data_IF_634239324512
#
_entry.id   IF_634239324512
#
_cell.length_a   1.000
_cell.length_b   1.000
_cell.length_c   1.000
_cell.angle_alpha   90.00
_cell.angle_beta   90.00
_cell.angle_gamma   90.00
#
_symmetry.space_group_name_H-M   'P 1'
#
loop_
_entity.id
_entity.type
_entity.pdbx_description
1 polymer ?
#
# COMPACT_ATOMS: atom_id res chain seq x y z
N UNK A 1 -2.17 10.51 32.29
CA UNK A 1 -1.53 9.73 33.71
C UNK A 1 -1.59 8.30 32.67
N UNK A 2 -0.21 7.57 32.79
CA UNK A 2 -0.26 6.45 32.48
C UNK A 2 -1.11 5.48 33.39
N UNK A 3 -2.03 4.64 33.21
CA UNK A 3 -2.58 3.83 33.99
C UNK A 3 -1.77 2.66 34.37
N UNK A 4 -1.07 2.30 35.70
CA UNK A 4 -0.53 1.46 36.29
C UNK A 4 -1.11 0.39 35.77
N UNK A 5 0.23 -0.61 34.86
CA UNK A 5 -0.07 -2.28 34.47
C UNK A 5 -0.19 -2.60 35.88
N UNK A 6 -1.00 -3.32 36.03
CA UNK A 6 -1.09 -4.32 37.00
C UNK A 6 -0.13 -5.46 36.56
N UNK A 7 0.62 -6.01 37.71
CA UNK A 7 1.63 -6.78 37.53
C UNK A 7 1.52 -8.75 36.66
N UNK A 8 -0.09 -8.49 36.10
CA UNK A 8 -0.04 -9.63 35.37
C UNK A 8 -0.67 -9.49 33.75
N UNK A 9 -0.39 -8.45 33.42
CA UNK A 9 -0.52 -7.73 31.66
C UNK A 9 0.59 -8.26 31.12
N UNK A 10 0.27 -8.61 30.13
CA UNK A 10 1.36 -8.90 28.71
C UNK A 10 1.51 -7.76 27.82
N UNK A 11 2.01 -7.56 27.55
CA UNK A 11 2.38 -6.34 26.25
C UNK A 11 2.54 -7.11 24.92
N UNK A 12 1.80 -6.46 23.84
CA UNK A 12 1.85 -7.43 23.00
C UNK A 12 1.45 -6.01 21.51
N UNK A 13 2.56 -6.67 20.99
CA UNK A 13 2.25 -5.92 18.94
C UNK A 13 1.28 -6.80 18.11
N UNK A 14 0.62 -6.19 17.83
CA UNK A 14 -0.50 -6.89 16.78
C UNK A 14 0.18 -6.15 15.19
N UNK A 15 0.44 -6.78 14.49
CA UNK A 15 1.28 -6.46 13.20
C UNK A 15 0.28 -7.01 11.76
N UNK A 16 -0.05 -5.94 10.75
CA UNK A 16 -0.49 -6.32 9.75
C UNK A 16 0.25 -7.23 8.94
N UNK A 17 0.58 -8.55 8.55
CA UNK A 17 0.99 -9.00 7.69
C UNK A 17 0.88 -8.42 6.01
N UNK A 18 1.81 -8.19 5.61
CA UNK A 18 1.81 -7.47 4.21
C UNK A 18 0.77 -6.68 3.92
N UNK A 19 0.47 -5.72 5.12
CA UNK A 19 -0.71 -4.93 4.51
C UNK A 19 -1.03 -4.21 2.96
N UNK A 20 0.23 -3.46 2.63
CA UNK A 20 0.09 -2.98 1.55
C UNK A 20 0.21 -3.39 0.25
N UNK A 21 1.18 -4.87 0.18
CA UNK A 21 0.68 -6.14 -0.79
C UNK A 21 -0.84 -6.71 -0.76
N UNK A 22 -1.71 -6.68 0.27
CA UNK A 22 -2.78 -6.85 0.49
C UNK A 22 -3.72 -6.13 -0.44
N UNK A 23 -3.93 -5.01 0.03
CA UNK A 23 -4.15 -4.03 -0.34
C UNK A 23 -4.24 -3.35 -2.18
N UNK A 24 -3.01 -3.52 -2.78
CA UNK A 24 -2.62 -3.62 -3.87
C UNK A 24 -3.41 -4.86 -4.65
N UNK A 25 -3.55 -5.71 -4.28
CA UNK A 25 -4.14 -7.04 -5.18
C UNK A 25 -5.46 -6.61 -4.76
N UNK A 26 -6.23 -6.13 -3.61
CA UNK A 26 -7.78 -5.81 -3.80
C UNK A 26 -8.07 -4.73 -4.97
N UNK A 27 -7.53 -3.46 -5.10
CA UNK A 27 -7.23 -2.96 -6.15
C UNK A 27 -7.24 -3.38 -6.94
N UNK A 28 -6.48 -4.21 -7.67
CA UNK A 28 -6.41 -4.80 -8.81
C UNK A 28 -7.43 -5.63 -9.26
N UNK A 29 -8.04 -6.41 -8.15
CA UNK A 29 -8.87 -7.24 -8.12
C UNK A 29 -10.16 -6.16 -8.72
N UNK A 30 -10.63 -5.26 -7.98
CA UNK A 30 -11.56 -4.42 -7.72
C UNK A 30 -11.47 -3.38 -8.56
N UNK A 31 -10.57 -3.22 -9.85
CA UNK A 31 -10.05 -2.50 -10.85
C UNK A 31 -10.85 -3.24 -11.90
N UNK A 32 -10.36 -4.51 -12.31
CA UNK A 32 -10.45 -5.38 -12.95
C UNK A 32 -11.73 -5.76 -13.02
N UNK A 33 -12.79 -6.24 -12.30
CA UNK A 33 -14.49 -6.38 -11.78
C UNK A 33 -14.84 -5.42 -12.73
N UNK A 34 -14.63 -3.99 -12.02
CA UNK A 34 -15.23 -2.83 -12.66
C UNK A 34 -15.36 -2.60 -13.66
N UNK A 35 -14.45 -2.92 -14.88
CA UNK A 35 -14.02 -2.79 -16.06
C UNK A 35 -14.49 -4.59 -16.56
N UNK A 36 -15.28 -5.26 -16.09
CA UNK A 36 -15.96 -6.25 -16.79
C UNK A 36 -14.26 -7.11 -17.79
N UNK A 37 -13.07 -6.87 -17.05
CA UNK A 37 -12.06 -7.28 -17.65
C UNK A 37 -10.83 -7.98 -16.67
N UNK A 38 -10.63 -8.87 -16.08
CA UNK A 38 -9.79 -9.27 -14.87
C UNK A 38 -7.96 -8.69 -15.23
N UNK A 39 -7.33 -8.10 -14.56
CA UNK A 39 -5.76 -7.79 -14.43
C UNK A 39 -5.30 -9.06 -14.46
N UNK A 40 -4.53 -9.44 -16.05
CA UNK A 40 -3.54 -10.39 -15.98
C UNK A 40 -2.78 -10.63 -14.75
N UNK A 41 -2.24 -11.99 -14.26
CA UNK A 41 -1.79 -12.58 -13.10
C UNK A 41 -2.33 -11.98 -11.76
N UNK A 42 -3.64 -11.00 -11.56
CA UNK A 42 -4.55 -10.95 -9.90
C UNK A 42 -4.88 -11.99 -9.72
N UNK A 43 -5.22 -13.04 -10.84
CA UNK A 43 -6.14 -14.51 -10.45
C UNK A 43 -5.29 -15.38 -9.47
N UNK A 44 -4.17 -15.71 -9.61
CA UNK A 44 -3.35 -16.29 -8.76
C UNK A 44 -2.50 -15.96 -7.93
N UNK A 45 -2.74 -14.21 -7.26
CA UNK A 45 -2.40 -13.84 -6.14
C UNK A 45 -3.92 -14.11 -5.24
N UNK A 46 -4.84 -13.66 -5.97
CA UNK A 46 -6.17 -13.60 -4.82
C UNK A 46 -6.69 -15.32 -4.44
N UNK A 47 -6.17 -16.40 -5.58
CA UNK A 47 -6.15 -17.62 -4.71
C UNK A 47 -4.97 -18.02 -3.99
N UNK A 48 -3.87 -17.46 -4.68
CA UNK A 48 -2.71 -17.41 -3.71
C UNK A 48 -3.34 -17.49 -2.24
N UNK A 49 -3.73 -15.95 -2.17
CA UNK A 49 -4.00 -15.31 -0.39
C UNK A 49 -5.43 -16.05 0.31
N UNK A 50 -6.29 -16.81 -0.53
CA UNK A 50 -7.64 -17.83 -0.13
C UNK A 50 -7.28 -18.88 0.27
N UNK A 51 -6.68 -19.74 -0.40
CA UNK A 51 -5.42 -20.85 0.02
C UNK A 51 -4.81 -21.32 1.13
N UNK A 52 -3.80 -19.86 1.06
CA UNK A 52 -2.84 -19.87 2.20
C UNK A 52 -2.68 -18.22 2.53
N UNK A 53 -3.33 -17.99 3.85
CA UNK A 53 -3.05 -16.65 4.44
C UNK A 53 -2.11 -15.90 4.61
N UNK A 54 -1.46 -16.87 4.53
CA UNK A 54 0.19 -16.73 5.10
C UNK A 54 1.12 -16.41 4.15
N UNK A 55 0.41 -16.69 2.86
CA UNK A 55 1.21 -16.36 1.92
C UNK A 55 2.04 -15.17 1.29
N UNK A 56 3.77 -15.17 1.46
CA UNK A 56 4.51 -14.42 1.11
C UNK A 56 4.06 -13.57 -0.55
N UNK A 57 3.82 -12.26 -0.27
CA UNK A 57 3.94 -11.78 -1.59
C UNK A 57 4.72 -11.34 -2.30
N UNK A 58 5.92 -11.38 -1.98
CA UNK A 58 7.68 -11.06 -2.54
C UNK A 58 8.13 -12.45 -2.63
N UNK A 59 7.73 -13.42 -2.26
CA UNK A 59 8.35 -15.03 -2.01
C UNK A 59 7.05 -15.37 -3.56
N UNK A 60 6.19 -15.16 -4.03
CA UNK A 60 5.13 -15.27 -4.68
C UNK A 60 5.84 -14.40 -6.21
N UNK A 61 6.09 -13.75 -6.00
CA UNK A 61 6.61 -12.48 -7.35
C UNK A 61 8.28 -13.12 -7.73
N UNK A 62 9.07 -13.33 -6.53
CA UNK A 62 10.34 -13.94 -6.86
C UNK A 62 9.93 -15.02 -7.93
N UNK A 63 9.27 -16.07 -7.33
CA UNK A 63 9.13 -17.21 -8.26
C UNK A 63 8.78 -17.11 -9.75
N UNK A 64 7.55 -16.37 -9.94
CA UNK A 64 7.46 -15.45 -11.16
C UNK A 64 7.81 -14.79 -12.29
N UNK A 65 8.69 -14.28 -11.39
CA UNK A 65 9.81 -13.32 -12.38
C UNK A 65 10.93 -14.01 -12.48
N UNK A 66 11.26 -14.90 -11.24
CA UNK A 66 12.41 -16.01 -11.27
C UNK A 66 13.69 -14.97 -10.88
N UNK A 67 13.52 -14.46 -9.99
CA UNK A 67 14.58 -13.33 -9.29
C UNK A 67 14.77 -13.61 -7.65
N UNK A 68 15.49 -13.78 -6.77
CA UNK A 68 15.39 -13.26 -5.70
C UNK A 68 14.10 -12.19 -4.14
N UNK A 69 13.88 -13.33 -3.86
CA UNK A 69 13.45 -12.68 -2.51
C UNK A 69 13.45 -11.01 -2.53
N UNK A 70 14.52 -10.75 -2.35
CA UNK A 70 15.07 -9.33 -1.72
C UNK A 70 15.60 -8.67 -2.97
N UNK A 71 15.39 -9.02 -4.12
CA UNK A 71 15.10 -8.34 -5.46
C UNK A 71 13.73 -7.70 -5.23
N UNK A 72 12.92 -8.93 -5.50
CA UNK A 72 11.35 -8.99 -5.32
C UNK A 72 10.55 -8.32 -4.76
N UNK A 73 11.13 -8.05 -3.20
CA UNK A 73 10.49 -7.13 -2.11
C UNK A 73 11.10 -5.82 -2.44
N UNK A 74 12.48 -5.40 -3.18
CA UNK A 74 13.03 -3.87 -3.84
C UNK A 74 12.11 -3.99 -4.86
N UNK A 75 12.08 -4.32 -5.68
CA UNK A 75 11.21 -3.94 -6.79
C UNK A 75 9.62 -3.65 -6.75
N UNK A 76 9.09 -4.53 -5.66
CA UNK A 76 7.92 -4.50 -5.41
C UNK A 76 7.23 -3.09 -4.86
N UNK A 77 7.88 -2.47 -3.66
CA UNK A 77 7.55 -1.47 -3.15
C UNK A 77 8.39 -0.30 -3.78
N UNK A 78 9.91 -0.55 -5.26
CA UNK A 78 10.23 0.56 -5.37
C UNK A 78 8.71 0.94 -6.99
N UNK A 79 8.06 0.17 -7.27
CA UNK A 79 6.87 -0.14 -8.24
C UNK A 79 5.77 0.47 -7.61
N UNK A 80 5.64 -0.03 -6.20
CA UNK A 80 4.56 1.11 -5.57
C UNK A 80 4.81 2.33 -5.43
N UNK A 81 5.82 2.60 -4.66
CA UNK A 81 6.17 4.11 -4.20
C UNK A 81 6.90 4.78 -6.02
N UNK A 82 6.70 4.24 -6.89
CA UNK A 82 6.97 4.97 -8.20
C UNK A 82 8.25 5.63 -8.75
N UNK A 83 9.77 4.61 -7.42
CA UNK A 83 10.46 4.41 -8.09
C UNK A 83 10.98 4.60 -9.28
N UNK A 84 11.85 5.13 -10.08
CA UNK A 84 12.90 5.15 -11.04
C UNK A 84 14.27 3.96 -11.34
N UNK A 85 14.29 3.64 -12.28
CA UNK A 85 15.13 2.73 -12.70
C UNK A 85 16.67 2.85 -11.76
N UNK A 86 17.28 4.30 -12.22
CA UNK A 86 18.04 4.67 -11.46
C UNK A 86 18.46 4.66 -9.57
N UNK A 87 17.13 5.03 -9.16
CA UNK A 87 16.95 4.81 -7.74
C UNK A 87 16.74 3.00 -7.44
N UNK A 88 16.46 2.20 -8.29
CA UNK A 88 16.51 0.95 -8.16
C UNK A 88 17.60 -0.07 -7.83
N UNK A 89 18.29 0.09 -9.40
CA UNK A 89 20.00 0.22 -9.74
C UNK A 89 20.84 0.33 -8.54
N UNK A 90 21.00 1.72 -7.69
CA UNK A 90 21.78 2.10 -6.38
C UNK A 90 20.83 1.33 -5.33
N UNK A 91 19.65 0.80 -5.04
CA UNK A 91 19.21 -0.35 -3.95
C UNK A 91 19.56 -1.61 -4.16
N UNK A 92 19.73 -1.93 -5.23
CA UNK A 92 19.78 -3.62 -5.96
C UNK A 92 21.60 -3.87 -5.77
N UNK A 93 22.64 -2.53 -6.11
CA UNK A 93 23.69 -2.53 -6.12
C UNK A 93 24.08 -3.43 -7.50
N UNK A 94 23.24 -2.46 -8.32
CA UNK A 94 23.38 -3.25 -10.03
C UNK A 94 23.60 -2.50 -10.93
N UNK A 95 24.05 -2.50 -12.19
CA UNK A 95 24.06 -1.80 -13.17
C UNK A 95 22.54 -1.34 -13.79
N UNK A 96 23.01 -0.52 -14.30
CA UNK A 96 21.07 0.29 -14.68
C UNK A 96 20.48 -0.43 -15.70
N UNK A 97 21.30 -0.62 -16.64
CA UNK A 97 20.99 -1.68 -18.10
C UNK A 97 20.29 -2.95 -17.06
N UNK A 98 21.07 -3.60 -16.00
CA UNK A 98 20.37 -4.81 -15.52
C UNK A 98 19.15 -4.34 -14.62
N UNK A 99 19.22 -3.56 -14.16
CA UNK A 99 18.01 -2.68 -13.38
C UNK A 99 16.79 -2.57 -14.33
N UNK A 100 17.29 -2.14 -15.57
CA UNK A 100 15.90 -2.17 -16.58
C UNK A 100 15.64 -3.55 -17.06
N UNK A 101 16.22 -4.32 -17.42
CA UNK A 101 16.10 -5.45 -17.73
C UNK A 101 15.30 -6.03 -16.61
N UNK A 102 15.48 -6.16 -15.38
CA UNK A 102 14.61 -6.65 -14.46
C UNK A 102 13.61 -6.15 -14.22
N UNK A 103 13.23 -4.80 -14.41
CA UNK A 103 11.85 -4.49 -14.23
C UNK A 103 11.00 -4.85 -15.53
N UNK A 104 11.52 -4.96 -16.51
CA UNK A 104 10.85 -5.37 -17.65
C UNK A 104 10.63 -6.98 -17.64
N UNK A 105 11.25 -7.74 -16.91
CA UNK A 105 11.05 -9.21 -16.71
C UNK A 105 9.76 -9.10 -15.79
N UNK A 106 9.77 -8.27 -14.66
CA UNK A 106 9.17 -7.89 -13.59
C UNK A 106 7.37 -7.39 -14.43
N UNK A 107 7.20 -6.88 -15.55
CA UNK A 107 6.32 -6.36 -15.59
C UNK A 107 5.57 -7.18 -16.58
N UNK A 108 6.81 -7.95 -17.20
CA UNK A 108 6.22 -9.01 -18.14
C UNK A 108 5.30 -9.81 -17.00
N UNK A 109 5.92 -10.48 -15.93
CA UNK A 109 5.23 -11.45 -15.20
C UNK A 109 4.08 -11.39 -14.00
N UNK A 110 3.93 -9.98 -13.86
CA UNK A 110 3.40 -9.15 -12.98
C UNK A 110 2.91 -7.83 -13.24
N UNK A 111 1.59 -8.11 -14.77
CA UNK A 111 1.67 -6.79 -15.13
C UNK A 111 0.29 -6.30 -14.69
N UNK A 112 -0.29 -6.82 -13.67
CA UNK A 112 -1.63 -5.97 -12.81
C UNK A 112 -0.73 -4.90 -12.30
N UNK A 113 0.57 -4.84 -11.84
CA UNK A 113 0.50 -3.60 -10.68
C UNK A 113 0.78 -2.44 -11.84
N UNK A 114 1.89 -2.30 -13.07
CA UNK A 114 1.72 -1.46 -14.31
C UNK A 114 0.18 -1.34 -14.76
N UNK A 115 -0.42 -2.14 -15.27
CA UNK A 115 -1.92 -1.93 -15.42
C UNK A 115 -2.79 -0.91 -14.84
N UNK A 116 -2.77 -1.33 -13.01
CA UNK A 116 -3.30 -0.98 -12.22
C UNK A 116 -2.89 0.59 -11.56
N UNK A 117 -1.21 1.11 -11.99
CA UNK A 117 -0.67 1.99 -11.75
C UNK A 117 -1.31 2.77 -12.79
N UNK A 118 -0.89 2.56 -13.96
CA UNK A 118 -1.67 3.21 -15.03
C UNK A 118 -2.98 3.57 -15.56
N UNK A 119 -4.17 3.33 -14.99
CA UNK A 119 -5.04 3.39 -14.44
C UNK A 119 -5.51 3.88 -13.58
N UNK A 120 -5.45 4.30 -12.84
CA UNK A 120 -5.46 4.71 -11.45
C UNK A 120 -5.28 6.54 -12.18
N UNK A 121 -3.34 6.62 -12.67
CA UNK A 121 -3.04 7.92 -13.39
C UNK A 121 -3.92 8.43 -14.66
N UNK A 122 -4.49 7.56 -15.12
CA UNK A 122 -4.89 7.86 -16.37
C UNK A 122 -6.34 8.61 -15.81
N UNK A 123 -6.99 8.04 -15.36
CA UNK A 123 -8.07 8.42 -14.41
C UNK A 123 -8.46 9.60 -13.99
N UNK A 124 -6.83 10.09 -12.86
CA UNK A 124 -6.86 11.46 -12.59
C UNK A 124 -6.79 12.21 -13.83
N UNK A 125 -6.41 12.36 -14.89
CA UNK A 125 -5.91 12.97 -16.11
C UNK A 125 -7.25 13.42 -17.16
N UNK A 126 -8.24 12.24 -17.55
CA UNK A 126 -9.32 12.39 -17.81
C UNK A 126 -10.02 14.03 -17.75
N UNK A 127 -11.14 14.43 -18.63
CA UNK A 127 -11.63 15.90 -18.38
C UNK A 127 -12.44 16.03 -17.38
N UNK A 128 -13.38 14.86 -17.38
CA UNK A 128 -14.43 15.02 -16.59
C UNK A 128 -14.09 14.14 -14.97
N UNK A 129 -12.55 13.96 -14.30
CA UNK A 129 -12.17 13.46 -13.30
C UNK A 129 -12.09 14.79 -12.60
N UNK A 130 -12.52 14.52 -11.29
CA UNK A 130 -12.40 15.19 -9.69
C UNK A 130 -11.33 15.59 -9.13
N UNK A 131 -10.31 15.21 -9.88
CA UNK A 131 -8.58 15.37 -9.77
C UNK A 131 -8.31 14.45 -8.39
N UNK A 132 -9.81 13.61 -7.98
CA UNK A 132 -8.91 12.77 -6.40
C UNK A 132 -9.46 11.17 -6.80
N UNK A 133 -8.14 10.81 -5.64
CA UNK A 133 -8.36 9.43 -5.66
C UNK A 133 -9.42 8.90 -4.28
N UNK A 134 -9.92 7.86 -3.97
CA UNK A 134 -10.54 8.01 -2.67
C UNK A 134 -9.96 6.46 -1.95
N UNK A 135 -9.49 6.61 -0.55
CA UNK A 135 -9.19 5.42 0.05
C UNK A 135 -9.89 4.29 0.35
N UNK A 136 -9.90 3.07 0.43
CA UNK A 136 -10.95 2.41 1.39
C UNK A 136 -12.00 2.55 1.78
N UNK A 137 -12.12 3.12 3.01
CA UNK A 137 -13.23 4.11 3.67
C UNK A 137 -13.21 5.59 3.19
N UNK A 138 -13.18 5.71 2.04
CA UNK A 138 -13.97 6.77 1.21
C UNK A 138 -12.96 8.20 1.46
N UNK A 139 -12.10 8.57 2.10
CA UNK A 139 -11.02 9.40 1.96
C UNK A 139 -10.43 9.89 1.31
N UNK A 140 -10.99 11.40 0.99
CA UNK A 140 -10.16 11.80 -0.69
C UNK A 140 -8.62 12.48 -0.59
N UNK A 141 -8.09 12.19 -1.27
CA UNK A 141 -6.27 12.38 -1.66
C UNK A 141 -7.08 13.48 -2.88
N UNK A 142 -5.77 14.59 -2.77
CA UNK A 142 -6.59 15.05 -3.96
C UNK A 142 -5.43 16.00 -4.72
N UNK A 143 -5.52 15.95 -6.07
CA UNK A 143 -4.40 16.40 -7.08
C UNK A 143 -4.62 17.86 -7.65
N UNK A 144 -4.48 18.64 -6.93
CA UNK A 144 -5.08 19.93 -7.71
C UNK A 144 -3.85 20.90 -8.03
N UNK A 145 -2.59 20.18 -8.23
CA UNK A 145 -1.67 20.92 -8.80
C UNK A 145 -1.22 21.07 -10.39
N UNK A 146 -0.79 21.70 -11.37
CA UNK A 146 -0.71 21.39 -12.81
C UNK A 146 0.80 21.61 -13.28
N UNK A 147 1.18 21.14 -13.83
CA UNK A 147 2.25 21.38 -14.39
C UNK A 147 2.49 20.59 -16.25
N UNK A 148 3.04 21.82 -16.96
CA UNK A 148 3.41 21.46 -18.65
C UNK A 148 3.38 19.93 -18.66
N UNK A 149 3.28 19.38 -19.88
CA UNK A 149 3.49 17.80 -20.59
C UNK A 149 5.07 17.61 -20.39
N UNK A 150 5.44 18.58 -21.35
CA UNK A 150 7.24 18.86 -21.85
C UNK A 150 8.05 18.48 -20.22
N UNK A 151 8.78 17.75 -20.56
CA UNK A 151 9.53 17.23 -19.57
C UNK A 151 10.57 18.93 -18.88
N UNK A 152 10.32 19.66 -18.49
CA UNK A 152 11.07 20.81 -18.04
C UNK A 152 11.18 20.67 -16.30
N UNK A 153 12.37 20.97 -15.87
CA UNK A 153 12.20 21.78 -14.50
C UNK A 153 10.99 22.75 -14.06
N UNK A 154 9.61 22.46 -14.10
CA UNK A 154 8.20 23.21 -14.23
C UNK A 154 8.32 23.12 -12.85
N UNK A 155 7.66 24.27 -12.00
CA UNK A 155 6.72 24.82 -10.59
C UNK A 155 5.76 23.86 -11.03
N UNK A 156 4.86 22.91 -10.03
CA UNK A 156 3.60 22.80 -9.88
C UNK A 156 2.90 23.48 -9.71
N UNK A 157 2.19 24.07 -9.87
CA UNK A 157 1.01 25.29 -9.63
C UNK A 157 -0.81 24.71 -9.47
N UNK A 158 -1.81 25.45 -9.01
CA UNK A 158 -2.94 25.64 -9.39
C UNK A 158 -3.20 25.89 -10.48
N UNK A 159 -4.56 25.07 -10.75
CA UNK A 159 -4.34 25.00 -12.66
C UNK A 159 -4.57 26.56 -13.11
N UNK A 160 -5.66 28.01 -12.35
CA UNK A 160 -5.29 29.00 -12.93
C UNK A 160 -3.89 29.34 -13.36
N UNK A 161 -3.31 29.38 -12.15
CA UNK A 161 -1.71 30.14 -11.84
C UNK A 161 -0.83 29.34 -13.16
N UNK A 162 -0.89 27.67 -13.11
CA UNK A 162 -0.35 27.34 -14.44
C UNK A 162 -0.74 27.86 -15.75
N UNK A 163 -1.75 28.16 -16.07
CA UNK A 163 -2.26 28.88 -16.87
C UNK A 163 -2.08 30.02 -17.51
N UNK A 164 -1.85 30.55 -16.30
CA UNK A 164 -1.04 32.02 -16.15
C UNK A 164 0.50 32.12 -16.58
N UNK A 165 0.84 31.44 -15.81
CA UNK A 165 2.14 31.11 -16.09
C UNK A 165 2.96 30.52 -17.40
N UNK A 166 2.36 29.40 -17.89
CA UNK A 166 2.53 28.30 -18.97
C UNK A 166 2.12 28.45 -20.44
N UNK A 167 0.95 29.63 -20.10
CA UNK A 167 0.18 29.90 -21.66
C UNK A 167 -1.03 28.93 -21.66
N UNK A 168 -2.08 29.97 -22.00
CA UNK A 168 -3.16 28.83 -22.37
C UNK A 168 -3.49 27.96 -23.36
N UNK A 169 -2.22 28.00 -24.48
CA UNK A 169 -2.33 26.84 -25.24
C UNK A 169 -0.93 25.75 -25.29
N UNK A 170 -0.76 26.14 -23.79
CA UNK A 170 0.34 24.88 -23.33
C UNK A 170 -0.45 23.66 -22.64
N UNK A 171 -0.11 22.19 -23.53
CA UNK A 171 -0.66 21.30 -22.68
C UNK A 171 -0.39 20.76 -21.09
N UNK A 172 -1.67 20.93 -20.19
CA UNK A 172 -0.64 20.63 -18.74
C UNK A 172 -1.47 19.59 -18.29
N UNK A 173 -1.17 18.58 -17.67
CA UNK A 173 -1.45 17.80 -17.22
C UNK A 173 -1.38 17.69 -15.27
N UNK A 174 -2.12 17.02 -14.73
CA UNK A 174 -2.04 16.81 -13.02
C UNK A 174 -0.84 16.38 -12.57
N UNK A 175 -0.36 17.58 -11.58
CA UNK A 175 1.45 16.81 -11.02
C UNK A 175 0.98 16.12 -10.19
N UNK A 176 2.25 15.23 -10.47
CA UNK A 176 2.35 14.15 -8.93
C UNK A 176 1.20 13.25 -9.35
N UNK A 177 0.67 13.04 -10.71
CA UNK A 177 -0.28 11.87 -10.94
C UNK A 177 0.67 10.44 -10.37
N UNK A 178 1.93 10.37 -11.18
CA UNK A 178 2.58 9.06 -10.92
C UNK A 178 2.78 8.33 -9.54
N UNK A 179 2.22 9.25 -8.47
CA UNK A 179 2.13 8.59 -7.49
C UNK A 179 0.64 8.32 -6.82
N UNK A 180 -0.67 8.60 -7.30
CA UNK A 180 -1.27 8.55 -7.02
C UNK A 180 -1.83 6.73 -6.69
N UNK A 181 -1.29 5.63 -7.40
CA UNK A 181 -1.03 3.99 -6.72
C UNK A 181 -0.52 4.79 -5.09
N UNK A 182 0.57 4.82 -5.46
CA UNK A 182 1.11 4.73 -3.55
C UNK A 182 0.29 5.11 -2.35
N UNK A 183 -0.16 6.57 -3.11
CA UNK A 183 -1.24 7.25 -2.35
C UNK A 183 -2.48 6.48 -1.71
N UNK A 184 -2.89 5.54 -2.85
CA UNK A 184 -4.00 5.13 -2.55
C UNK A 184 -3.56 3.91 -1.52
N UNK A 185 -2.82 3.23 -1.90
CA UNK A 185 -2.41 1.93 -0.89
C UNK A 185 -2.23 2.48 0.26
N UNK A 186 -1.59 3.65 0.74
CA UNK A 186 -1.21 3.85 2.10
C UNK A 186 -2.09 4.61 2.33
N UNK A 187 -3.10 5.69 2.12
CA UNK A 187 -4.21 6.11 2.43
C UNK A 187 -5.22 4.94 2.72
N UNK A 188 -5.31 3.93 2.13
CA UNK A 188 -6.30 2.62 2.96
C UNK A 188 -5.37 1.43 3.91
N UNK A 189 -4.26 1.59 3.83
CA UNK A 189 -3.04 0.97 4.90
C UNK A 189 -3.54 1.85 6.02
N UNK A 190 -3.26 3.22 5.96
CA UNK A 190 -3.86 4.00 7.56
C UNK A 190 -4.93 3.89 7.81
N UNK A 191 -6.28 3.41 6.90
CA UNK A 191 -7.72 3.98 6.89
C UNK A 191 -8.04 2.46 7.93
N UNK A 192 -7.20 1.40 7.73
CA UNK A 192 -7.42 0.12 8.32
C UNK A 192 -6.99 0.37 9.30
N UNK A 193 -5.68 0.58 9.57
CA UNK A 193 -5.07 0.34 11.06
C UNK A 193 -6.18 1.38 11.84
N UNK A 194 -6.86 2.63 11.46
CA UNK A 194 -7.44 3.46 12.37
C UNK A 194 -8.73 3.15 12.54
N UNK A 195 -8.85 2.38 11.70
CA UNK A 195 -10.55 1.48 11.85
C UNK A 195 -10.06 0.15 12.62
N UNK A 196 -9.58 -0.56 12.68
CA UNK A 196 -8.70 -1.40 13.81
C UNK A 196 -8.83 -1.05 15.05
N UNK A 197 -8.37 0.23 15.03
CA UNK A 197 -8.16 1.41 16.65
C UNK A 197 -9.44 1.65 16.88
N UNK A 198 -9.89 2.08 16.63
CA UNK A 198 -11.85 2.11 17.00
C UNK A 198 -12.08 0.86 17.33
N UNK A 199 -12.79 -0.27 16.48
CA UNK A 199 -12.77 -1.22 16.84
C UNK A 199 -12.32 -2.19 18.03
N UNK A 200 -11.37 -1.99 17.88
CA UNK A 200 -10.53 -2.56 19.56
C UNK A 200 -11.40 -1.45 20.35
N UNK A 201 -10.91 0.01 20.57
CA UNK A 201 -11.29 0.65 21.34
C UNK A 201 -12.96 0.78 21.65
N UNK A 202 -14.04 0.34 21.03
CA UNK A 202 -14.93 -0.03 21.25
C UNK A 202 -15.31 -1.12 22.34
N UNK A 203 -14.05 -2.16 22.20
CA UNK A 203 -14.46 -3.30 23.09
C UNK A 203 -14.39 -2.72 24.84
N UNK A 204 -14.05 -1.61 24.50
CA UNK A 204 -13.51 -1.30 26.42
C UNK A 204 -11.67 -1.50 26.53
N UNK A 205 -10.99 -1.60 25.19
CA UNK A 205 -9.59 -2.14 25.38
C UNK A 205 -8.76 -0.54 25.17
N UNK A 206 -8.13 0.25 25.28
CA UNK A 206 -7.09 1.03 24.70
C UNK A 206 -5.78 0.76 24.16
N UNK A 207 -5.78 1.49 23.19
CA UNK A 207 -4.74 0.68 22.25
C UNK A 207 -3.44 1.69 22.91
N UNK A 208 -2.04 1.14 23.04
CA UNK A 208 -1.41 2.31 23.80
C UNK A 208 -0.58 2.48 23.45
N UNK A 209 0.23 2.04 21.78
CA UNK A 209 0.76 3.45 20.73
C UNK A 209 0.16 2.39 19.36
N UNK A 210 0.42 3.29 18.65
CA UNK A 210 0.54 2.90 16.86
C UNK A 210 1.48 2.93 16.21
N UNK A 211 2.22 2.35 15.30
CA UNK A 211 3.27 2.86 14.95
C UNK A 211 3.08 2.23 13.55
N UNK A 212 2.71 2.66 12.14
CA UNK A 212 2.69 2.35 11.05
C UNK A 212 1.46 1.56 11.11
N UNK A 213 1.85 0.49 11.07
CA UNK A 213 0.06 -0.91 10.57
C UNK A 213 0.71 -2.08 11.51
N UNK A 214 1.31 -1.80 12.65
CA UNK A 214 1.29 -2.32 14.19
C UNK A 214 0.52 -1.30 15.45
N UNK A 215 0.00 -2.30 16.45
CA UNK A 215 -1.18 -1.76 17.19
C UNK A 215 -0.19 -2.39 18.26
N UNK A 216 -0.09 -1.76 19.48
CA UNK A 216 0.77 -2.06 21.16
C UNK A 216 -0.92 -2.21 21.81
N UNK A 217 -0.91 -3.34 22.56
CA UNK A 217 -1.91 -4.01 23.44
C UNK A 217 -1.16 -4.23 24.84
N UNK A 218 -2.17 -4.53 25.86
CA UNK A 218 -1.34 -4.90 27.15
C UNK A 218 -3.13 -5.76 27.37
N UNK A 219 -2.61 -7.12 27.48
CA UNK A 219 -3.35 -8.46 27.19
C UNK A 219 -3.33 -8.94 28.69
N UNK A 220 -3.68 -9.45 28.82
CA UNK A 220 -4.14 -10.75 30.00
C UNK A 220 -3.28 -12.25 29.98
N UNK A 221 -3.80 -12.77 29.01
CA UNK A 221 -3.42 -13.53 28.24
C UNK A 221 -3.26 -13.87 26.40
N UNK A 222 -2.78 -14.55 25.93
CA UNK A 222 -2.61 -15.17 24.48
C UNK A 222 -4.04 -15.27 24.04
N UNK A 223 -4.92 -15.94 24.62
CA UNK A 223 -6.73 -15.35 23.99
C UNK A 223 -6.98 -14.07 24.09
N UNK A 224 -6.82 -13.38 24.43
CA UNK A 224 -7.22 -11.93 24.42
C UNK A 224 -6.13 -11.20 23.29
N UNK A 225 -5.26 -11.42 23.22
CA UNK A 225 -4.28 -11.86 21.75
C UNK A 225 -5.11 -11.87 20.81
N UNK A 226 -5.25 -12.92 20.60
CA UNK A 226 -6.12 -13.18 19.63
C UNK A 226 -7.17 -12.75 19.10
N UNK A 227 -7.89 -12.14 20.51
CA UNK A 227 -9.34 -11.60 19.95
C UNK A 227 -8.83 -9.80 19.42
N UNK A 228 -7.65 -9.91 19.61
CA UNK A 228 -7.82 -8.11 19.08
C UNK A 228 -7.02 -8.08 17.70
N UNK A 229 -5.83 -9.68 17.71
CA UNK A 229 -5.74 -9.54 16.55
C UNK A 229 -7.09 -10.33 15.16
N UNK A 230 -8.04 -10.99 15.44
CA UNK A 230 -9.00 -11.13 14.71
C UNK A 230 -10.10 -9.53 14.24
N UNK A 231 -9.73 -8.85 15.29
CA UNK A 231 -10.54 -7.69 15.56
C UNK A 231 -10.06 -6.86 14.04
N UNK A 232 -8.79 -6.59 14.19
CA UNK A 232 -7.78 -6.08 13.43
C UNK A 232 -8.00 -6.44 11.82
N UNK A 233 -7.89 -8.01 11.80
CA UNK A 233 -8.19 -8.89 10.57
C UNK A 233 -9.35 -8.28 10.14
N UNK A 234 -10.20 -8.35 10.99
CA UNK A 234 -11.65 -8.21 10.06
C UNK A 234 -11.92 -6.60 10.21
N UNK A 235 -11.25 -5.15 10.23
CA UNK A 235 -11.25 -4.05 10.33
C UNK A 235 -11.40 -3.39 9.12
N UNK A 236 -11.19 -3.72 8.23
CA UNK A 236 -11.87 -3.76 6.53
C UNK A 236 -11.79 -4.91 5.97
N UNK A 237 -12.85 -5.24 4.89
CA UNK A 237 -13.08 -6.58 3.95
C UNK A 237 -12.61 -5.97 2.71
N UNK A 238 -11.26 -6.73 2.45
CA UNK A 238 -10.42 -7.25 1.12
C UNK A 238 -10.87 -8.27 0.63
N UNK A 239 -10.54 -8.40 -0.54
CA UNK A 239 -11.29 -9.67 -1.56
C UNK A 239 -10.43 -10.88 -1.70
N UNK A 240 -9.37 -10.56 -0.20
CA UNK A 240 -8.05 -11.53 0.40
C UNK A 240 -8.28 -11.56 1.63
N UNK A 241 -7.86 -13.31 2.43
CA UNK A 241 -8.19 -12.98 3.76
C UNK A 241 -7.01 -11.24 4.55
N UNK A 242 -7.13 -10.74 5.29
CA UNK A 242 -5.78 -9.80 5.86
C UNK A 242 -5.55 -11.02 7.02
N UNK A 243 -4.49 -10.44 7.28
CA UNK A 243 -3.48 -11.24 8.59
C UNK A 243 -3.01 -10.87 9.00
N UNK A 244 -2.99 -10.73 10.37
CA UNK A 244 -1.87 -10.36 11.92
C UNK A 244 -1.10 -11.13 11.90
N UNK A 245 0.14 -10.83 12.78
CA UNK A 245 1.25 -11.34 13.16
C UNK A 245 1.72 -10.84 14.83
N UNK A 246 1.08 -11.24 15.54
CA UNK A 246 1.31 -11.28 17.35
C UNK A 246 2.41 -11.71 17.85
N UNK A 247 2.94 -10.40 18.17
CA UNK A 247 4.07 -10.35 19.14
C UNK A 247 4.01 -10.45 20.67
N UNK A 248 4.82 -10.98 20.81
CA UNK A 248 4.99 -10.44 22.67
C UNK A 248 6.02 -10.05 23.54
N UNK A 249 6.06 -9.51 24.79
CA UNK A 249 7.00 -9.46 24.98
C UNK A 249 6.59 -8.24 26.14
N UNK A 250 8.39 -8.29 27.31
CA UNK A 250 8.39 -7.49 28.52
C UNK A 250 8.33 -6.04 28.36
N UNK A 251 8.43 -5.94 26.79
CA UNK A 251 9.00 -4.37 26.25
C UNK A 251 9.19 -4.52 24.84
N UNK A 252 8.44 -3.68 24.25
CA UNK A 252 8.76 -3.25 22.54
C UNK A 252 10.21 -3.68 22.38
N UNK A 253 11.17 -2.96 22.63
CA UNK A 253 12.50 -3.44 22.43
C UNK A 253 12.88 -5.04 22.73
N UNK A 254 11.84 -5.56 23.21
CA UNK A 254 12.73 -7.18 23.17
C UNK A 254 11.65 -8.19 22.48
N UNK A 255 10.41 -7.52 21.91
CA UNK A 255 9.64 -8.17 21.00
C UNK A 255 9.82 -8.07 19.57
N UNK A 256 11.21 -8.02 18.76
CA UNK A 256 11.82 -7.69 17.88
C UNK A 256 13.51 -8.44 17.96
#
# INVERSE_FOLDING_TARGET
TLQRMTTMDVEIWVDFSQQEPRILVHYAHAYGEARKNSLQGVAEFVDGYKNDPKMDFHTMVAKMAKIDRKQAKTINLGMMYGMGVNKLSDQLDIPVDDAKELVKQYHSRVPFVKMLMSGVTNRLNERDSSGSIRSILGRKCRFNLWEPIAFEMNKALPYKEAVKEYGDTTRLRRAYAYKALNRLIQASAADMTKRAMVDIYATGKVPLIQIHDEIALSVKDMEEAKKYSTIMENAVNLVIPNKCDVEVGASWGQSK
#
